data_IF_720198891701
#
_entry.id   IF_720198891701
#
_cell.length_a   1.000
_cell.length_b   1.000
_cell.length_c   1.000
_cell.angle_alpha   90.00
_cell.angle_beta   90.00
_cell.angle_gamma   90.00
#
_symmetry.space_group_name_H-M   'P 1'
#
loop_
_entity.id
_entity.type
_entity.pdbx_description
1 polymer ?
#
# COMPACT_ATOMS: atom_id res chain seq x y z
N UNK A 1 44.16 -17.16 -9.48
CA UNK A 1 43.20 -15.75 -8.95
C UNK A 1 41.79 -15.67 -8.82
N UNK A 2 41.69 -16.24 -7.30
CA UNK A 2 39.46 -16.82 -7.05
C UNK A 2 39.85 -15.99 -6.69
N UNK A 3 40.49 -14.86 -5.82
CA UNK A 3 40.03 -13.60 -5.20
C UNK A 3 39.72 -12.45 -5.78
N UNK A 4 39.48 -12.37 -7.12
CA UNK A 4 38.85 -11.35 -8.18
C UNK A 4 37.71 -12.04 -7.96
N UNK A 5 36.87 -13.40 -8.45
CA UNK A 5 35.69 -14.06 -8.41
C UNK A 5 34.58 -13.74 -7.46
N UNK A 6 34.92 -13.63 -5.90
CA UNK A 6 35.08 -13.65 -4.69
C UNK A 6 34.42 -11.61 -4.61
N UNK A 7 35.56 -11.21 -5.09
CA UNK A 7 35.27 -9.45 -4.51
C UNK A 7 33.76 -9.41 -5.64
N UNK A 8 33.65 -9.83 -6.78
CA UNK A 8 32.31 -9.83 -8.12
C UNK A 8 31.28 -10.25 -7.23
N UNK A 9 31.29 -11.14 -7.23
CA UNK A 9 30.41 -12.40 -6.41
C UNK A 9 29.79 -11.01 -5.31
N UNK A 10 30.73 -11.10 -4.02
CA UNK A 10 30.29 -10.09 -3.07
C UNK A 10 29.31 -8.72 -3.81
N UNK A 11 30.17 -8.02 -4.94
CA UNK A 11 29.81 -7.12 -5.03
C UNK A 11 28.38 -6.87 -5.78
N UNK A 12 27.81 -8.08 -6.72
CA UNK A 12 26.41 -8.53 -7.12
C UNK A 12 25.21 -8.70 -5.84
N UNK A 13 26.09 -9.47 -4.80
CA UNK A 13 25.53 -9.69 -3.97
C UNK A 13 24.90 -8.63 -2.81
N UNK A 14 26.04 -7.69 -2.91
CA UNK A 14 26.22 -6.43 -1.85
C UNK A 14 24.67 -5.61 -2.52
N UNK A 15 24.91 -5.43 -3.86
CA UNK A 15 24.40 -4.34 -4.56
C UNK A 15 22.87 -4.71 -4.30
N UNK A 16 22.84 -6.33 -4.98
CA UNK A 16 21.28 -6.97 -5.04
C UNK A 16 20.59 -6.66 -4.12
N UNK A 17 21.08 -7.20 -2.65
CA UNK A 17 20.74 -6.70 -0.98
C UNK A 17 20.31 -5.36 -0.67
N UNK A 18 21.28 -4.32 -1.04
CA UNK A 18 20.98 -2.84 -0.79
C UNK A 18 19.62 -2.61 -1.57
N UNK A 19 19.44 -2.77 -2.82
CA UNK A 19 18.67 -2.57 -3.91
C UNK A 19 17.11 -3.18 -3.41
N UNK A 20 17.20 -4.02 -2.91
CA UNK A 20 15.45 -5.04 -2.23
C UNK A 20 15.91 -4.06 -1.26
N UNK A 21 16.24 -3.80 -0.44
CA UNK A 21 16.22 -2.61 0.71
C UNK A 21 15.41 -1.84 0.61
N UNK A 22 16.62 -1.08 -0.07
CA UNK A 22 15.67 0.25 -0.70
C UNK A 22 14.23 0.08 -1.16
N UNK A 23 13.98 -0.54 -2.10
CA UNK A 23 12.74 -1.01 -2.44
C UNK A 23 11.37 -0.78 -1.04
N UNK A 24 12.32 -2.14 -0.20
CA UNK A 24 11.29 -2.44 0.93
C UNK A 24 11.02 -1.06 1.73
N UNK A 25 11.74 -0.32 1.95
CA UNK A 25 12.07 0.87 2.69
C UNK A 25 11.23 1.63 2.10
N UNK A 26 11.05 2.05 0.70
CA UNK A 26 10.56 3.19 0.23
C UNK A 26 9.16 2.32 0.26
N UNK A 27 8.51 1.31 -0.20
CA UNK A 27 7.27 0.59 0.08
C UNK A 27 6.63 1.08 0.97
N UNK A 28 7.54 0.96 2.61
CA UNK A 28 6.99 1.20 3.68
C UNK A 28 6.79 2.47 3.90
N UNK A 29 7.35 3.46 3.61
CA UNK A 29 7.18 4.65 3.55
C UNK A 29 6.22 5.33 2.65
N UNK A 30 5.90 5.22 1.12
CA UNK A 30 5.02 4.89 0.63
C UNK A 30 3.82 4.52 1.06
N UNK A 31 3.61 3.39 1.14
CA UNK A 31 2.53 2.77 2.36
C UNK A 31 1.55 3.43 3.38
N UNK A 32 3.01 4.18 4.11
CA UNK A 32 2.25 4.90 5.58
C UNK A 32 1.91 6.13 5.14
N UNK A 33 2.44 7.27 4.09
CA UNK A 33 2.00 8.03 3.11
C UNK A 33 0.58 7.78 2.79
N UNK A 34 -0.06 6.91 1.87
CA UNK A 34 -1.43 6.54 1.78
C UNK A 34 -1.99 5.99 2.95
N UNK A 35 -1.88 5.59 4.00
CA UNK A 35 -2.82 5.20 5.09
C UNK A 35 -3.71 6.32 5.58
N UNK A 36 -3.04 7.57 6.06
CA UNK A 36 -3.85 8.94 5.71
C UNK A 36 -4.61 9.20 5.04
N UNK A 37 -4.53 9.13 3.58
CA UNK A 37 -5.13 10.10 2.87
C UNK A 37 -6.92 8.54 2.81
N UNK A 38 -6.46 7.27 2.76
CA UNK A 38 -7.23 6.22 3.43
C UNK A 38 -8.02 6.24 4.03
N UNK A 39 -7.57 6.70 4.97
CA UNK A 39 -8.35 6.68 6.38
C UNK A 39 -9.46 7.40 6.24
N UNK A 40 -8.84 8.76 5.91
CA UNK A 40 -9.99 9.61 6.03
C UNK A 40 -11.11 9.50 5.19
N UNK A 41 -10.61 8.48 4.01
CA UNK A 41 -11.89 7.97 3.35
C UNK A 41 -12.45 7.51 3.49
N UNK A 42 -11.72 6.07 4.28
CA UNK A 42 -12.88 5.17 5.25
C UNK A 42 -13.81 6.07 5.72
N UNK A 43 -13.49 6.60 7.01
CA UNK A 43 -13.76 7.58 7.82
C UNK A 43 -15.31 8.23 7.38
N UNK A 44 -15.10 8.56 6.00
CA UNK A 44 -16.11 9.65 5.34
C UNK A 44 -17.34 8.71 4.66
N UNK A 45 -16.84 7.43 4.17
CA UNK A 45 -17.82 6.40 4.07
C UNK A 45 -18.06 5.88 4.68
N UNK A 46 -18.12 5.78 6.28
CA UNK A 46 -18.64 4.98 7.41
C UNK A 46 -18.03 3.97 7.52
N UNK A 47 -16.66 3.52 6.96
CA UNK A 47 -15.71 2.58 7.52
C UNK A 47 -14.86 2.90 8.51
N UNK A 48 -15.15 1.76 9.35
CA UNK A 48 -13.88 1.80 10.55
C UNK A 48 -12.05 1.69 9.92
N UNK A 49 -11.66 3.36 10.28
CA UNK A 49 -10.13 3.42 10.10
C UNK A 49 -9.47 2.18 9.49
N UNK A 50 -9.41 1.27 11.03
CA UNK A 50 -8.85 0.31 10.79
C UNK A 50 -8.11 -0.61 9.18
N UNK A 51 -9.26 -0.62 8.49
CA UNK A 51 -9.23 -0.68 6.72
C UNK A 51 -8.14 0.13 6.43
N UNK A 52 -7.95 1.17 6.69
CA UNK A 52 -6.19 1.57 6.22
C UNK A 52 -5.56 0.98 6.51
N UNK A 53 -4.90 0.45 7.67
CA UNK A 53 -4.01 -0.27 8.21
C UNK A 53 -3.51 -1.29 7.50
N UNK A 54 -4.74 -2.26 6.14
CA UNK A 54 -4.09 -3.01 5.40
C UNK A 54 -3.22 -2.77 4.38
N UNK A 55 -3.08 -1.40 4.36
CA UNK A 55 -1.97 -1.12 3.30
C UNK A 55 -0.20 -1.19 4.06
N UNK A 56 -0.13 -1.47 4.89
CA UNK A 56 0.94 -2.14 5.64
C UNK A 56 1.24 -3.72 4.82
N UNK A 57 0.38 -4.23 4.75
CA UNK A 57 0.64 -5.58 3.86
C UNK A 57 0.70 -5.01 2.26
N UNK A 58 2.23 -5.37 1.81
CA UNK A 58 2.50 -5.04 0.48
C UNK A 58 1.88 -5.83 -0.34
N UNK A 59 1.89 -5.22 -1.51
CA UNK A 59 0.76 -5.38 -2.90
C UNK A 59 -0.54 -6.19 -2.54
N UNK A 60 -0.81 -6.99 -1.38
CA UNK A 60 -2.26 -7.21 -0.88
C UNK A 60 -3.56 -6.41 -0.52
N UNK A 61 -2.52 -5.49 0.38
CA UNK A 61 -2.83 -4.83 1.32
C UNK A 61 -3.84 -3.32 0.89
N UNK A 62 -3.09 -2.76 -0.45
CA UNK A 62 -3.58 -1.89 -1.17
C UNK A 62 -4.86 -2.34 -2.06
N UNK A 63 -4.68 -3.32 -2.61
CA UNK A 63 -5.57 -3.82 -3.67
C UNK A 63 -6.87 -4.06 -2.59
N UNK A 64 -6.94 -4.71 -1.72
CA UNK A 64 -8.21 -5.09 -0.80
C UNK A 64 -8.49 -3.80 -0.35
N UNK A 65 -7.92 -2.87 0.17
CA UNK A 65 -8.80 -1.67 0.54
C UNK A 65 -9.09 -0.71 -0.64
N UNK A 66 -8.72 -0.72 -2.04
CA UNK A 66 -9.19 -0.25 -3.18
C UNK A 66 -10.09 -0.74 -3.63
N UNK A 67 -10.44 -2.28 -3.52
CA UNK A 67 -11.24 -2.96 -4.00
C UNK A 67 -12.62 -2.69 -2.93
N UNK A 68 -12.17 -2.48 -1.80
CA UNK A 68 -13.62 -2.51 -0.60
C UNK A 68 -14.24 -1.39 -1.03
N UNK A 69 -13.21 0.51 -1.16
CA UNK A 69 -13.73 1.46 -1.49
C UNK A 69 -14.01 1.62 -3.05
N UNK A 70 -14.00 0.87 -4.28
CA UNK A 70 -14.42 0.25 -5.49
C UNK A 70 -15.72 -0.04 -5.47
N UNK A 71 -16.50 -1.02 -4.48
CA UNK A 71 -17.05 -1.86 -5.06
C UNK A 71 -17.98 -2.01 -3.44
N UNK A 72 -17.76 -1.83 -2.22
CA UNK A 72 -18.66 -1.97 -1.12
C UNK A 72 -19.22 -1.28 -1.29
N UNK A 73 -20.84 -1.10 -0.55
CA UNK A 73 -21.84 -0.26 -0.31
C UNK A 73 -20.85 0.99 0.38
N UNK A 74 -21.46 2.27 0.21
CA UNK A 74 -21.01 3.52 1.35
C UNK A 74 -22.37 4.01 2.40
N UNK A 75 -22.26 3.27 3.34
CA UNK A 75 -23.41 3.33 4.19
C UNK A 75 -23.42 4.62 4.44
N UNK A 76 -22.57 5.87 4.39
CA UNK A 76 -22.55 7.23 4.52
C UNK A 76 -22.83 8.05 3.10
N UNK A 77 -23.18 7.57 2.35
CA UNK A 77 -22.87 8.35 0.51
C UNK A 77 -23.10 7.45 -0.17
N UNK A 78 -24.52 6.74 -0.46
CA UNK A 78 -25.33 6.72 -1.29
C UNK A 78 -26.30 7.88 -1.54
N UNK A 79 -25.56 8.39 -2.78
CA UNK A 79 -26.55 9.38 -3.16
C UNK A 79 -28.23 9.29 -3.43
N UNK A 80 -28.94 9.39 -2.50
CA UNK A 80 -30.68 8.86 -2.88
C UNK A 80 -30.66 9.33 -4.40
N UNK A 81 -30.99 8.06 -5.31
CA UNK A 81 -31.49 8.70 -6.47
C UNK A 81 -32.48 9.64 -6.00
N UNK A 82 -32.64 11.12 -6.64
CA UNK A 82 -33.39 11.95 -6.53
C UNK A 82 -34.80 11.92 -6.90
N UNK A 83 -36.11 11.32 -6.39
CA UNK A 83 -37.34 11.23 -6.79
C UNK A 83 -37.81 11.63 -6.30
N UNK A 84 -38.42 12.81 -7.66
CA UNK A 84 -39.17 13.93 -8.01
C UNK A 84 -38.18 15.98 -7.92
N UNK A 85 -38.19 15.94 -9.51
CA UNK A 85 -37.56 16.77 -9.75
C UNK A 85 -38.24 17.78 -11.50
#
# INVERSE_FOLDING_TARGET
MPDTFYYAMSWFLGIGSFVMLMMLIGHLLVSLLLIVPTWRICDRAGFSGAWSLLHLVPVIGSFVVMAILAFGDWPNGEASPDVGG
#
